data_IF_072884044850
#
_entry.id   IF_072884044850
#
_cell.length_a   1.000
_cell.length_b   1.000
_cell.length_c   1.000
_cell.angle_alpha   90.00
_cell.angle_beta   90.00
_cell.angle_gamma   90.00
#
_symmetry.space_group_name_H-M   'P 1'
#
loop_
_entity.id
_entity.type
_entity.pdbx_description
1 polymer ?
#
# COMPACT_ATOMS: atom_id res chain seq x y z
N UNK A 1 2.33 11.25 21.17
CA UNK A 1 1.84 9.94 21.10
C UNK A 1 2.32 8.95 20.45
N UNK A 2 1.94 7.62 20.91
CA UNK A 2 2.79 6.53 20.16
C UNK A 2 2.82 6.23 19.13
N UNK A 3 3.94 6.17 17.72
CA UNK A 3 3.98 6.12 16.48
C UNK A 3 3.07 4.84 16.30
N UNK A 4 2.63 4.89 14.71
CA UNK A 4 1.39 3.81 14.33
C UNK A 4 2.49 2.78 13.72
N UNK A 5 3.70 2.47 13.57
CA UNK A 5 4.38 2.07 12.84
C UNK A 5 5.74 2.38 13.63
N UNK A 6 6.53 1.16 14.22
CA UNK A 6 8.06 1.11 14.27
C UNK A 6 8.50 -0.23 13.98
N UNK A 7 9.74 0.15 13.02
CA UNK A 7 10.33 -0.91 12.95
C UNK A 7 12.03 -0.39 13.43
N UNK A 8 12.99 -2.26 13.68
CA UNK A 8 13.97 -2.01 13.76
C UNK A 8 14.78 -2.84 12.88
N UNK A 9 15.80 -2.62 12.54
CA UNK A 9 16.62 -3.62 11.54
C UNK A 9 15.70 -4.29 10.54
N UNK A 10 14.68 -4.44 10.32
CA UNK A 10 13.89 -5.27 8.85
C UNK A 10 14.06 -5.91 7.98
N UNK A 11 14.42 -7.13 8.23
CA UNK A 11 15.22 -7.99 6.42
C UNK A 11 14.19 -8.67 5.99
N UNK A 12 14.55 -9.05 4.87
CA UNK A 12 13.54 -10.28 3.89
C UNK A 12 14.87 -10.73 3.06
N UNK A 13 15.21 -12.04 3.08
CA UNK A 13 16.22 -13.25 2.52
C UNK A 13 14.83 -13.85 1.46
N UNK A 14 15.43 -14.07 0.48
CA UNK A 14 14.50 -15.30 0.11
C UNK A 14 15.44 -16.30 -1.06
N UNK A 15 15.57 -17.37 -0.74
CA UNK A 15 16.00 -18.82 -0.88
C UNK A 15 15.26 -19.05 -2.69
N UNK A 16 15.53 -19.05 -3.51
CA UNK A 16 15.54 -19.33 -4.97
C UNK A 16 15.77 -20.70 -5.21
N UNK A 17 15.36 -21.81 -5.13
CA UNK A 17 16.10 -23.06 -6.02
C UNK A 17 15.09 -22.72 -7.17
N UNK A 18 15.42 -23.17 -8.02
CA UNK A 18 14.84 -23.25 -9.54
C UNK A 18 14.36 -24.41 -9.48
N UNK A 19 13.08 -25.03 -9.91
CA UNK A 19 12.83 -26.38 -10.36
C UNK A 19 13.63 -26.81 -11.49
N UNK A 20 14.25 -27.91 -11.89
CA UNK A 20 14.87 -28.60 -12.41
C UNK A 20 14.08 -28.69 -13.44
N UNK A 21 14.70 -28.15 -14.69
CA UNK A 21 13.76 -28.43 -16.10
C UNK A 21 14.71 -29.38 -16.48
N UNK A 22 13.97 -30.56 -17.07
CA UNK A 22 13.89 -31.70 -17.61
C UNK A 22 14.75 -31.78 -18.71
N UNK A 23 15.29 -30.67 -18.78
CA UNK A 23 16.50 -30.73 -20.35
C UNK A 23 17.76 -30.65 -19.66
N UNK A 24 17.86 -30.15 -18.92
CA UNK A 24 19.93 -30.19 -18.81
C UNK A 24 19.92 -30.37 -17.33
N UNK A 25 20.95 -31.44 -17.19
CA UNK A 25 21.61 -31.70 -15.53
C UNK A 25 22.71 -30.61 -15.58
N UNK A 26 22.51 -29.38 -15.35
CA UNK A 26 23.75 -28.54 -14.68
C UNK A 26 22.80 -28.06 -13.15
N UNK A 27 23.79 -28.62 -12.24
CA UNK A 27 23.50 -28.05 -11.16
C UNK A 27 23.92 -26.82 -10.40
N UNK A 28 22.51 -25.86 -10.62
CA UNK A 28 22.07 -24.74 -10.42
C UNK A 28 22.16 -24.35 -9.07
N UNK A 29 23.02 -23.24 -8.69
CA UNK A 29 23.36 -23.36 -7.05
C UNK A 29 22.15 -22.34 -6.59
N UNK A 30 22.17 -22.84 -5.68
CA UNK A 30 20.99 -21.60 -4.73
C UNK A 30 20.98 -19.92 -5.04
N UNK A 31 20.28 -19.41 -5.37
CA UNK A 31 20.70 -18.04 -5.32
C UNK A 31 19.87 -17.23 -4.52
N UNK A 32 20.58 -16.69 -3.53
CA UNK A 32 19.97 -15.91 -2.43
C UNK A 32 19.41 -14.48 -3.15
N UNK A 33 18.51 -13.74 -2.47
CA UNK A 33 17.87 -12.64 -2.48
C UNK A 33 17.70 -11.72 -1.54
N UNK A 34 18.26 -10.88 -1.05
CA UNK A 34 18.06 -9.93 0.44
C UNK A 34 17.06 -8.49 -0.51
N UNK A 35 16.24 -8.95 -0.66
CA UNK A 35 14.97 -7.96 -0.64
C UNK A 35 14.69 -6.81 0.06
N UNK A 36 14.96 -6.84 1.22
CA UNK A 36 14.89 -5.85 2.11
C UNK A 36 16.08 -5.75 2.93
N UNK A 37 16.76 -5.03 3.58
CA UNK A 37 17.97 -4.90 4.07
C UNK A 37 18.01 -3.94 5.59
N UNK A 38 17.70 -3.65 6.39
CA UNK A 38 17.45 -3.63 7.29
C UNK A 38 17.18 -2.03 7.59
N UNK A 39 15.83 -2.15 7.02
CA UNK A 39 14.60 -1.13 7.59
C UNK A 39 14.25 -0.77 8.73
N UNK A 40 14.72 0.90 8.95
CA UNK A 40 14.62 1.71 10.22
C UNK A 40 13.44 2.57 9.87
N UNK A 41 12.09 2.16 10.43
CA UNK A 41 11.28 3.23 10.20
C UNK A 41 10.45 3.52 11.23
N UNK A 42 9.64 4.79 11.71
CA UNK A 42 8.89 5.13 12.36
C UNK A 42 7.84 5.71 11.62
N UNK A 43 6.56 5.75 11.62
CA UNK A 43 5.40 5.99 11.01
C UNK A 43 4.44 6.43 12.16
N UNK A 44 4.17 7.91 12.09
CA UNK A 44 3.26 8.96 13.16
C UNK A 44 1.54 8.20 12.88
N UNK A 45 0.78 8.73 14.17
CA UNK A 45 -0.46 8.36 13.65
C UNK A 45 -1.35 9.66 13.27
N UNK A 46 -2.40 9.29 11.98
CA UNK A 46 -2.65 10.41 11.28
C UNK A 46 -1.88 11.05 9.88
N UNK A 47 -0.88 10.53 10.04
CA UNK A 47 0.17 11.00 8.75
C UNK A 47 -0.06 9.78 7.46
N UNK A 48 -0.48 10.24 5.86
CA UNK A 48 0.00 9.82 5.00
C UNK A 48 1.51 9.45 4.58
N UNK A 49 1.66 8.08 5.22
CA UNK A 49 3.15 7.91 4.62
C UNK A 49 3.48 7.15 3.25
N UNK A 50 4.10 8.18 2.40
CA UNK A 50 4.54 7.54 0.76
C UNK A 50 5.55 6.74 0.79
N UNK A 51 5.60 5.45 0.76
CA UNK A 51 6.55 4.18 0.50
C UNK A 51 7.01 4.40 -0.93
N UNK A 52 8.04 5.17 -1.29
CA UNK A 52 8.15 5.31 -2.68
C UNK A 52 9.94 4.63 -2.77
N UNK A 53 10.28 4.29 -4.62
CA UNK A 53 11.09 3.14 -4.84
C UNK A 53 10.66 2.70 -6.62
N UNK A 54 12.18 2.64 -6.71
CA UNK A 54 11.42 1.42 -8.50
C UNK A 54 10.77 0.21 -8.30
N UNK A 55 10.69 -0.58 -9.03
CA UNK A 55 10.23 -1.81 -9.53
C UNK A 55 11.73 -2.52 -8.72
N UNK A 56 11.62 -3.62 -7.82
CA UNK A 56 11.97 -4.29 -7.05
C UNK A 56 13.14 -3.70 -6.04
N UNK A 57 12.50 -2.65 -5.59
CA UNK A 57 13.40 -1.86 -4.39
C UNK A 57 12.76 -2.20 -3.30
N UNK A 58 11.99 -3.27 -2.71
CA UNK A 58 11.96 -4.00 -1.76
C UNK A 58 10.50 -3.21 -1.17
N UNK A 59 9.94 -2.56 -1.82
CA UNK A 59 8.11 -2.01 -1.80
C UNK A 59 7.26 -2.79 -0.85
N UNK A 60 6.73 -3.55 -1.81
CA UNK A 60 5.42 -4.96 -1.83
C UNK A 60 6.17 -5.70 -0.98
N UNK A 61 7.26 -5.94 -0.44
CA UNK A 61 8.18 -7.29 0.30
C UNK A 61 8.31 -6.43 1.81
N UNK A 62 8.31 -5.47 1.77
CA UNK A 62 7.87 -4.26 3.56
C UNK A 62 6.73 -4.17 3.71
N UNK A 63 5.86 -3.77 2.89
CA UNK A 63 4.50 -3.32 3.05
C UNK A 63 4.04 -5.16 3.33
N UNK A 64 3.92 -6.24 2.49
CA UNK A 64 3.84 -7.64 3.05
C UNK A 64 4.16 -8.16 4.55
N UNK A 65 5.23 -7.64 4.81
CA UNK A 65 6.16 -7.93 6.13
C UNK A 65 5.43 -7.49 7.37
N UNK A 66 4.80 -5.79 7.27
CA UNK A 66 4.38 -4.93 7.81
C UNK A 66 2.72 -5.40 8.30
N UNK A 67 2.00 -5.93 6.90
CA UNK A 67 0.59 -6.57 7.06
C UNK A 67 0.39 -8.09 7.68
N UNK A 68 1.61 -8.73 7.92
CA UNK A 68 1.48 -10.27 8.66
C UNK A 68 1.63 -11.15 7.47
N UNK A 69 1.56 -10.50 6.34
CA UNK A 69 1.42 -11.34 5.07
C UNK A 69 3.03 -12.39 4.95
N UNK A 70 3.85 -11.86 5.02
CA UNK A 70 5.33 -12.89 4.95
C UNK A 70 6.12 -12.02 6.38
N UNK A 71 6.51 -13.48 7.07
CA UNK A 71 7.08 -13.09 8.34
C UNK A 71 9.14 -12.27 7.74
N UNK A 72 9.01 -11.37 8.68
CA UNK A 72 10.38 -10.66 8.63
C UNK A 72 11.31 -12.47 8.63
N UNK A 73 12.88 -11.74 7.59
CA UNK A 73 14.24 -12.78 8.44
C UNK A 73 14.93 -12.66 9.74
N UNK A 74 14.89 -11.13 9.84
CA UNK A 74 15.31 -10.86 11.24
C UNK A 74 14.88 -9.25 11.23
N UNK A 75 15.31 -9.11 12.21
CA UNK A 75 14.70 -7.23 12.59
C UNK A 75 13.60 -7.61 13.39
N UNK A 76 12.94 -6.62 14.22
CA UNK A 76 11.43 -6.33 14.66
C UNK A 76 10.70 -5.45 13.94
N UNK A 77 8.87 -5.42 14.18
CA UNK A 77 8.76 -4.50 14.22
C UNK A 77 6.97 -4.42 15.36
N UNK A 78 7.01 -2.97 15.56
CA UNK A 78 5.51 -2.68 16.33
C UNK A 78 4.37 -1.74 15.03
N UNK A 79 3.17 -2.65 14.64
CA UNK A 79 2.16 -1.64 14.16
C UNK A 79 0.95 -1.62 14.46
N UNK A 80 0.41 -0.68 14.78
CA UNK A 80 -0.81 -0.21 15.50
C UNK A 80 -0.77 -0.91 16.84
N UNK A 81 0.00 -0.32 17.44
CA UNK A 81 0.63 -0.99 18.74
C UNK A 81 0.97 -2.39 19.15
N UNK A 82 0.78 -3.36 18.18
CA UNK A 82 0.79 -4.86 18.12
C UNK A 82 2.46 -5.30 17.56
N UNK A 83 3.47 -6.44 18.18
CA UNK A 83 4.61 -7.12 17.91
C UNK A 83 3.72 -7.77 17.11
N UNK A 84 4.73 -7.56 15.76
CA UNK A 84 4.64 -8.24 14.46
C UNK A 84 4.60 -10.43 14.72
N UNK A 85 5.29 -10.25 15.48
CA UNK A 85 6.05 -11.47 15.62
C UNK A 85 4.79 -12.22 16.85
N UNK A 86 4.37 -11.54 17.46
CA UNK A 86 3.90 -11.94 19.06
C UNK A 86 2.75 -11.79 19.17
N UNK A 87 1.97 -10.56 18.22
CA UNK A 87 0.61 -10.93 18.11
C UNK A 87 -0.09 -10.30 16.67
N UNK A 88 0.60 -10.81 15.70
CA UNK A 88 0.13 -10.76 14.23
C UNK A 88 -1.27 -10.94 14.09
N UNK A 89 -2.31 -11.28 14.69
CA UNK A 89 -3.61 -11.05 15.21
C UNK A 89 -4.33 -10.03 15.59
N UNK A 90 -3.59 -9.55 16.57
CA UNK A 90 -3.91 -8.00 16.72
C UNK A 90 -3.57 -7.29 16.38
N UNK A 91 -2.03 -7.36 15.19
CA UNK A 91 -1.62 -6.72 13.78
C UNK A 91 -3.11 -6.34 13.36
N UNK A 92 -3.29 -7.60 12.40
CA UNK A 92 -4.57 -7.98 11.38
C UNK A 92 -6.19 -7.07 12.36
N UNK A 93 -6.19 -7.28 13.05
CA UNK A 93 -7.38 -6.46 13.79
C UNK A 93 -7.80 -4.85 13.68
N UNK A 94 -6.46 -4.01 13.45
CA UNK A 94 -6.36 -3.02 13.50
C UNK A 94 -6.00 -2.16 11.89
N UNK A 95 -5.86 -3.43 10.94
CA UNK A 95 -5.08 -2.80 10.16
C UNK A 95 -6.31 -3.28 8.97
N UNK A 96 -6.26 -2.30 8.01
CA UNK A 96 -6.60 -2.32 6.43
C UNK A 96 -5.47 -2.20 5.63
N UNK A 97 -5.64 -3.90 4.75
CA UNK A 97 -5.02 -3.71 3.25
C UNK A 97 -5.75 -4.07 2.00
N UNK A 98 -5.14 -3.19 1.49
CA UNK A 98 -5.36 -3.44 -0.59
C UNK A 98 -4.37 -3.27 -0.54
N UNK A 99 -4.30 -5.02 -1.19
CA UNK A 99 -3.39 -5.45 -2.50
C UNK A 99 -3.84 -4.68 -3.89
N UNK A 100 -2.35 -4.59 -4.79
CA UNK A 100 -1.92 -4.03 -5.76
C UNK A 100 -3.31 -4.43 -6.91
N UNK A 101 -3.62 -5.90 -6.82
CA UNK A 101 -4.25 -6.73 -7.45
C UNK A 101 -5.41 -7.04 -6.40
N UNK A 102 -6.73 -6.34 -6.98
CA UNK A 102 -8.33 -6.42 -5.89
C UNK A 102 -8.46 -7.87 -5.88
N UNK A 103 -9.09 -8.04 -4.91
CA UNK A 103 -9.98 -9.49 -4.66
C UNK A 103 -11.23 -9.86 -4.21
N UNK A 104 -12.17 -9.16 -5.20
CA UNK A 104 -13.94 -9.00 -5.04
C UNK A 104 -13.68 -9.77 -6.11
N UNK A 105 -15.28 -10.58 -5.70
CA UNK A 105 -15.12 -11.79 -6.88
C UNK A 105 -16.67 -10.89 -7.65
N UNK A 106 -15.97 -11.34 -8.82
CA UNK A 106 -16.52 -10.60 -10.10
C UNK A 106 -18.04 -10.82 -10.45
N UNK A 107 -18.45 -11.61 -9.77
CA UNK A 107 -20.23 -12.30 -9.63
C UNK A 107 -21.08 -11.79 -8.86
N UNK A 108 -20.26 -11.43 -7.59
CA UNK A 108 -21.34 -11.00 -5.90
C UNK A 108 -21.67 -9.37 -6.13
N UNK A 109 -22.97 -9.06 -5.90
CA UNK A 109 -22.76 -7.80 -6.10
C UNK A 109 -22.15 -6.94 -5.17
N UNK A 110 -21.70 -5.72 -4.99
CA UNK A 110 -21.01 -4.79 -3.94
C UNK A 110 -21.48 -4.79 -2.79
N UNK A 111 -22.63 -4.53 -2.64
CA UNK A 111 -23.59 -4.70 -1.42
C UNK A 111 -22.83 -6.13 -0.46
N UNK A 112 -23.13 -7.24 -1.18
CA UNK A 112 -23.02 -8.27 -0.96
C UNK A 112 -21.69 -8.37 -0.48
N UNK A 113 -20.72 -8.22 -1.17
CA UNK A 113 -19.59 -7.87 -0.95
C UNK A 113 -18.91 -7.76 0.36
N UNK A 114 -19.11 -6.08 0.50
CA UNK A 114 -19.14 -5.30 1.68
C UNK A 114 -20.05 -6.16 3.31
N UNK A 115 -20.98 -6.56 2.67
CA UNK A 115 -21.52 -7.06 3.85
C UNK A 115 -21.28 -8.27 4.51
N UNK A 116 -20.75 -9.14 3.54
CA UNK A 116 -20.06 -10.45 3.67
C UNK A 116 -18.61 -10.09 4.66
N UNK A 117 -18.17 -9.25 3.84
CA UNK A 117 -16.79 -8.95 4.60
C UNK A 117 -17.28 -8.13 6.26
N UNK A 118 -18.30 -7.51 6.21
CA UNK A 118 -18.30 -7.32 7.73
C UNK A 118 -18.80 -8.57 8.37
N UNK A 119 -19.38 -9.40 8.08
CA UNK A 119 -19.93 -10.78 8.80
C UNK A 119 -18.35 -11.42 8.85
N UNK A 120 -17.32 -11.41 8.71
CA UNK A 120 -15.97 -11.79 8.95
C UNK A 120 -15.62 -11.26 9.60
N UNK A 121 -15.70 -10.04 9.74
CA UNK A 121 -15.42 -9.50 10.82
C UNK A 121 -16.17 -9.46 12.42
N UNK A 122 -17.39 -9.88 12.45
CA UNK A 122 -17.89 -10.28 13.21
C UNK A 122 -19.26 -9.40 13.72
N UNK A 123 -19.71 -8.43 12.60
CA UNK A 123 -20.36 -7.56 12.76
C UNK A 123 -21.37 -8.13 12.31
N UNK A 124 -22.65 -8.60 13.19
CA UNK A 124 -23.94 -9.13 12.91
C UNK A 124 -24.76 -8.86 12.60
N UNK A 125 -26.11 -9.15 12.16
CA UNK A 125 -27.38 -8.92 11.90
C UNK A 125 -27.50 -7.53 11.24
N UNK A 126 -28.05 -6.67 12.00
CA UNK A 126 -28.48 -4.82 11.59
C UNK A 126 -27.14 -4.18 11.64
N UNK A 127 -26.17 -4.64 12.42
CA UNK A 127 -25.14 -3.87 12.33
C UNK A 127 -23.57 -3.78 10.91
N UNK A 128 -23.86 -5.52 10.69
CA UNK A 128 -22.99 -5.27 9.34
C UNK A 128 -24.06 -4.30 7.84
N UNK A 129 -25.12 -4.24 7.56
CA UNK A 129 -26.38 -3.54 6.96
C UNK A 129 -26.09 -2.31 7.57
N UNK A 130 -25.97 -1.35 8.45
CA UNK A 130 -25.44 -0.21 8.51
C UNK A 130 -24.47 0.34 8.52
N UNK A 131 -23.02 -0.71 8.92
CA UNK A 131 -21.17 -0.44 8.64
C UNK A 131 -21.34 -0.36 6.75
N UNK A 132 -22.08 -1.43 5.89
CA UNK A 132 -22.07 -1.47 4.52
C UNK A 132 -22.65 -0.26 3.66
N UNK A 133 -24.09 0.49 4.56
CA UNK A 133 -24.19 1.84 3.86
C UNK A 133 -23.84 2.90 4.79
N UNK A 134 -23.05 3.19 5.58
CA UNK A 134 -21.80 4.42 5.90
C UNK A 134 -20.29 3.84 4.77
N UNK A 135 -19.87 2.93 4.86
CA UNK A 135 -18.87 2.59 3.60
C UNK A 135 -19.29 3.39 2.33
N UNK A 136 -20.64 2.50 2.17
CA UNK A 136 -20.90 3.06 0.80
C UNK A 136 -21.41 4.37 0.36
N UNK A 137 -21.04 5.11 1.65
CA UNK A 137 -21.87 6.71 1.25
C UNK A 137 -20.47 7.34 1.32
N UNK A 138 -19.08 6.74 2.09
CA UNK A 138 -18.19 7.54 2.38
C UNK A 138 -17.16 7.18 0.87
N UNK A 139 -17.00 6.28 0.54
CA UNK A 139 -16.41 6.28 -0.66
C UNK A 139 -17.21 6.29 -2.30
N UNK A 140 -18.33 6.80 -2.10
CA UNK A 140 -18.97 7.17 -3.42
C UNK A 140 -19.82 6.37 -3.92
N UNK A 141 -20.14 4.99 -3.54
CA UNK A 141 -20.41 3.57 -3.83
C UNK A 141 -21.98 3.43 -3.86
N UNK A 142 -22.96 4.27 -3.57
CA UNK A 142 -24.29 4.51 -2.82
C UNK A 142 -25.02 3.93 -4.05
N UNK A 143 -25.00 4.38 -4.88
CA UNK A 143 -25.29 4.51 -6.67
C UNK A 143 -25.01 2.76 -7.00
N UNK A 144 -24.27 2.21 -6.84
CA UNK A 144 -23.33 1.02 -7.48
C UNK A 144 -23.41 -0.07 -6.42
N UNK A 145 -24.36 -0.38 -5.26
CA UNK A 145 -24.36 -1.26 -4.43
C UNK A 145 -25.39 -2.27 -4.61
N UNK A 146 -25.78 -2.38 -5.84
CA UNK A 146 -26.81 -3.67 -6.50
C UNK A 146 -26.38 -4.13 -8.19
N UNK A 147 -24.63 -3.09 -8.79
CA UNK A 147 -24.60 -3.54 -9.41
C UNK A 147 -23.33 -4.98 -8.97
N UNK A 148 -22.83 -5.56 -9.97
CA UNK A 148 -22.01 -7.21 -9.64
C UNK A 148 -20.98 -5.67 -9.90
N UNK A 149 -20.08 -6.78 -8.98
CA UNK A 149 -18.09 -6.10 -8.83
C UNK A 149 -17.74 -5.74 -10.14
N UNK A 150 -18.15 -6.98 -10.95
CA UNK A 150 -17.22 -7.51 -12.31
C UNK A 150 -17.46 -6.42 -13.42
N UNK A 151 -18.80 -4.94 -13.09
CA UNK A 151 -19.38 -4.37 -13.96
C UNK A 151 -18.39 -3.08 -13.44
N UNK A 152 -17.75 -2.78 -12.57
CA UNK A 152 -16.87 -1.76 -11.97
C UNK A 152 -15.80 -1.33 -12.46
N UNK A 153 -15.83 0.18 -13.15
CA UNK A 153 -14.62 0.69 -13.88
C UNK A 153 -13.20 0.18 -12.32
N UNK A 154 -12.12 0.53 -13.48
CA UNK A 154 -10.85 0.57 -11.88
C UNK A 154 -11.22 1.29 -10.95
N UNK A 155 -11.39 2.40 -10.91
CA UNK A 155 -11.43 3.63 -10.05
C UNK A 155 -12.67 3.27 -9.03
N UNK A 156 -13.49 2.55 -9.50
CA UNK A 156 -14.90 2.04 -8.16
C UNK A 156 -14.74 0.75 -8.08
N UNK A 157 -13.49 -0.12 -8.81
CA UNK A 157 -13.44 -1.23 -8.04
C UNK A 157 -12.40 -0.88 -6.93
N UNK A 158 -11.25 -0.20 -7.33
CA UNK A 158 -10.48 0.37 -5.96
C UNK A 158 -10.79 1.03 -5.27
N UNK A 159 -12.40 2.03 -5.27
CA UNK A 159 -13.05 2.45 -3.83
C UNK A 159 -13.87 1.38 -3.09
N UNK A 160 -14.66 0.03 -3.91
CA UNK A 160 -14.65 -0.80 -3.29
C UNK A 160 -13.68 -1.63 -2.14
N UNK A 161 -12.84 -2.00 -3.07
CA UNK A 161 -11.37 -2.20 -2.48
C UNK A 161 -10.96 -1.53 -1.11
N UNK A 162 -11.07 -0.25 -1.27
CA UNK A 162 -10.82 0.64 0.09
C UNK A 162 -11.61 0.33 1.39
N UNK A 163 -12.80 0.23 1.29
CA UNK A 163 -14.48 0.23 1.05
C UNK A 163 -14.43 -1.44 2.23
N UNK A 164 -14.03 -2.06 1.55
CA UNK A 164 -13.55 -3.38 2.10
C UNK A 164 -12.75 -3.75 3.44
N UNK A 165 -11.44 -2.65 3.23
CA UNK A 165 -10.46 -2.76 4.00
C UNK A 165 -10.68 -2.25 5.20
N UNK A 166 -11.47 -1.16 5.27
CA UNK A 166 -11.97 -0.08 6.41
C UNK A 166 -13.77 -0.75 7.08
N UNK A 167 -13.96 -1.63 6.69
CA UNK A 167 -15.01 -2.39 7.17
C UNK A 167 -14.73 -2.60 8.68
N UNK A 168 -13.64 -3.26 9.47
CA UNK A 168 -13.67 -3.27 10.86
C UNK A 168 -13.07 -1.90 11.34
N UNK A 169 -13.09 -0.98 11.20
CA UNK A 169 -12.73 0.36 11.51
C UNK A 169 -11.04 0.32 11.77
N UNK A 170 -10.05 0.10 10.73
CA UNK A 170 -8.71 0.47 11.49
C UNK A 170 -8.09 1.34 11.34
N UNK A 171 -7.03 1.55 12.49
CA UNK A 171 -6.52 3.01 12.83
C UNK A 171 -5.18 2.95 11.70
N UNK A 172 -4.64 1.80 10.64
CA UNK A 172 -3.94 2.15 10.14
C UNK A 172 -4.66 1.55 8.47
N UNK A 173 -4.19 1.96 7.67
CA UNK A 173 -4.59 1.45 6.19
C UNK A 173 -3.52 1.54 5.18
N UNK A 174 -2.81 0.20 4.89
CA UNK A 174 -2.03 0.06 3.56
C UNK A 174 -2.34 -0.19 2.22
N UNK A 175 -2.02 0.62 1.66
CA UNK A 175 -2.38 0.46 0.08
C UNK A 175 -0.97 0.14 -0.97
N UNK A 176 -1.04 -0.80 -1.55
CA UNK A 176 -0.40 -1.67 -2.28
C UNK A 176 -0.18 -0.64 -3.97
N UNK A 177 0.28 0.16 -4.12
CA UNK A 177 0.00 0.87 -5.68
C UNK A 177 -1.05 0.94 -5.48
N UNK A 178 -1.69 2.06 -4.97
CA UNK A 178 -3.18 2.14 -5.26
C UNK A 178 -3.94 2.91 -6.39
N UNK A 179 -2.64 3.64 -7.24
CA UNK A 179 -3.39 3.96 -8.33
C UNK A 179 -2.72 3.57 -9.85
N UNK A 180 -2.27 2.80 -9.35
CA UNK A 180 -2.00 1.61 -10.71
C UNK A 180 -2.71 1.24 -11.51
N UNK A 181 -2.97 1.50 -13.00
CA UNK A 181 -3.84 1.18 -14.04
C UNK A 181 -5.14 1.94 -13.94
N UNK A 182 -4.92 3.34 -13.14
CA UNK A 182 -6.40 3.91 -13.41
C UNK A 182 -6.13 4.85 -14.27
N UNK A 183 -7.04 5.66 -14.69
CA UNK A 183 -7.32 6.59 -15.54
C UNK A 183 -6.98 7.75 -14.62
N UNK A 184 -6.37 8.93 -15.51
CA UNK A 184 -5.84 10.33 -14.29
C UNK A 184 -7.47 10.78 -13.40
N UNK A 185 -8.68 10.69 -13.80
CA UNK A 185 -9.86 10.84 -13.49
C UNK A 185 -9.97 10.44 -11.97
N UNK A 186 -9.82 8.86 -12.19
CA UNK A 186 -9.57 8.24 -11.14
C UNK A 186 -8.52 7.80 -9.83
N UNK A 187 -7.35 8.36 -10.77
CA UNK A 187 -6.60 8.34 -10.04
C UNK A 187 -6.57 9.53 -8.90
N UNK A 188 -7.13 10.87 -9.60
CA UNK A 188 -7.62 12.15 -8.62
C UNK A 188 -8.75 11.49 -7.84
N UNK A 189 -9.80 11.09 -8.16
CA UNK A 189 -10.47 10.24 -7.37
C UNK A 189 -10.21 9.58 -5.86
N UNK A 190 -9.48 8.70 -5.93
CA UNK A 190 -8.77 7.91 -5.16
C UNK A 190 -7.58 8.83 -4.53
N UNK A 191 -7.19 9.59 -4.95
CA UNK A 191 -6.30 10.72 -3.84
C UNK A 191 -7.23 11.45 -2.89
N UNK A 192 -7.90 12.07 -3.60
CA UNK A 192 -9.18 12.93 -2.56
C UNK A 192 -9.63 11.80 -1.45
N UNK A 193 -10.02 11.07 -1.90
CA UNK A 193 -10.84 9.60 -0.94
C UNK A 193 -9.64 9.68 0.32
N UNK A 194 -8.04 9.23 -0.05
CA UNK A 194 -6.94 8.88 1.04
C UNK A 194 -7.25 10.19 1.58
N UNK A 195 -6.82 11.35 1.38
CA UNK A 195 -6.81 12.86 1.92
C UNK A 195 -8.43 12.65 3.10
N UNK A 196 -9.12 12.86 2.30
CA UNK A 196 -10.62 12.86 3.65
C UNK A 196 -10.22 11.62 4.93
N UNK A 197 -9.50 10.40 4.20
CA UNK A 197 -9.43 9.54 5.04
C UNK A 197 -9.00 9.49 6.31
N UNK A 198 -7.98 9.98 6.34
CA UNK A 198 -6.76 10.72 6.96
C UNK A 198 -7.53 12.41 7.54
N UNK A 199 -7.77 12.97 7.03
CA UNK A 199 -8.52 14.88 7.77
C UNK A 199 -9.94 14.28 8.72
N UNK A 200 -10.18 13.25 8.40
CA UNK A 200 -11.69 13.43 8.74
C UNK A 200 -12.02 12.01 9.52
N UNK A 201 -11.17 11.46 9.60
CA UNK A 201 -10.88 9.94 10.39
C UNK A 201 -10.03 9.60 11.29
N UNK A 202 -8.95 10.32 10.64
CA UNK A 202 -7.68 10.24 11.39
C UNK A 202 -7.07 8.98 11.31
N UNK A 203 -7.43 8.84 10.43
CA UNK A 203 -6.73 7.20 9.95
C UNK A 203 -4.96 7.24 9.80
N UNK A 204 -4.60 6.45 9.74
CA UNK A 204 -2.92 6.81 9.24
C UNK A 204 -3.02 5.93 8.26
N UNK A 205 -2.25 6.59 6.70
CA UNK A 205 -2.14 5.48 5.60
C UNK A 205 -0.55 5.49 5.29
N UNK A 206 -0.50 4.19 4.95
CA UNK A 206 0.77 4.02 4.57
C UNK A 206 0.51 3.49 3.09
N UNK A 207 1.28 4.11 1.83
CA UNK A 207 1.29 3.93 0.16
C UNK A 207 1.83 3.32 0.05
N UNK A 208 2.43 2.31 -1.04
CA UNK A 208 3.59 1.87 -1.67
C UNK A 208 3.29 2.77 -3.08
N UNK A 209 4.45 3.26 -3.51
CA UNK A 209 4.27 3.82 -5.17
C UNK A 209 5.40 3.76 -5.70
N UNK A 210 5.75 4.32 -7.20
CA UNK A 210 6.54 4.60 -8.06
C UNK A 210 6.59 5.11 -8.77
N UNK A 211 5.16 6.07 -8.63
CA UNK A 211 4.66 7.16 -9.17
C UNK A 211 5.37 9.03 -8.78
N UNK A 212 6.00 9.32 -8.83
CA UNK A 212 6.45 10.69 -8.18
C UNK A 212 4.62 12.37 -8.12
N UNK A 213 4.07 12.12 -9.07
CA UNK A 213 3.18 12.54 -9.08
C UNK A 213 2.07 12.34 -7.66
N UNK A 214 1.82 10.73 -7.51
CA UNK A 214 0.87 10.32 -6.34
C UNK A 214 1.82 10.36 -5.24
N UNK A 215 3.11 10.28 -4.96
CA UNK A 215 3.93 10.40 -3.86
C UNK A 215 4.01 12.10 -3.13
N UNK A 216 3.96 13.12 -4.30
CA UNK A 216 4.10 14.07 -3.90
C UNK A 216 2.67 15.01 -4.11
N UNK A 217 1.80 14.41 -4.28
CA UNK A 217 0.60 15.03 -4.01
C UNK A 217 0.03 14.24 -2.76
N UNK A 218 0.11 13.20 -2.66
CA UNK A 218 -0.95 12.40 -1.55
C UNK A 218 0.01 12.65 0.09
N UNK A 219 1.81 12.39 0.21
CA UNK A 219 2.18 11.80 1.18
C UNK A 219 2.90 13.47 2.34
N UNK A 220 2.24 12.93 3.38
CA UNK A 220 2.85 14.48 4.05
C UNK A 220 4.45 14.11 4.45
N UNK A 221 4.76 12.72 4.43
CA UNK A 221 6.21 12.28 4.71
C UNK A 221 6.91 11.24 3.28
N UNK A 222 7.89 11.15 3.04
CA UNK A 222 8.24 10.26 1.89
C UNK A 222 9.25 9.72 2.39
N UNK A 223 9.57 8.68 2.04
CA UNK A 223 10.40 7.37 2.14
C UNK A 223 11.37 6.84 0.77
N UNK A 224 12.09 7.15 0.41
CA UNK A 224 12.65 6.67 -0.99
C UNK A 224 13.76 5.55 -0.25
N UNK A 225 13.10 4.48 -1.29
CA UNK A 225 14.09 3.34 -0.83
C UNK A 225 14.42 2.99 -2.24
N UNK A 226 15.89 2.12 -2.32
CA UNK A 226 16.58 1.89 -2.89
C UNK A 226 17.05 0.25 -2.90
N UNK A 227 17.18 -0.42 -3.29
CA UNK A 227 18.08 -1.52 -3.79
C UNK A 227 17.57 -2.63 -2.20
N UNK A 228 16.73 -2.30 -1.52
CA UNK A 228 16.37 -3.18 -0.13
C UNK A 228 16.30 -2.06 1.12
N UNK A 229 17.25 -0.87 0.95
CA UNK A 229 17.73 -0.29 1.74
C UNK A 229 16.61 1.51 1.87
N UNK A 230 16.60 2.27 3.37
CA UNK A 230 16.07 3.76 2.77
C UNK A 230 17.15 4.07 2.51
N UNK A 231 17.08 5.51 1.08
CA UNK A 231 18.12 5.98 0.66
C UNK A 231 17.91 7.66 1.11
N UNK A 232 16.38 8.04 1.37
CA UNK A 232 16.56 9.42 2.07
C UNK A 232 15.15 9.38 2.41
N UNK A 233 14.56 9.96 3.77
CA UNK A 233 13.31 10.21 3.78
C UNK A 233 12.78 11.94 4.48
N UNK A 234 11.91 12.14 4.25
CA UNK A 234 11.35 13.36 4.71
C UNK A 234 10.27 14.00 4.20
N UNK A 235 9.57 15.29 4.05
CA UNK A 235 8.15 16.18 3.37
C UNK A 235 9.15 16.16 2.07
N UNK A 236 8.40 16.16 0.79
CA UNK A 236 8.43 16.46 -0.55
C UNK A 236 9.38 17.51 -0.91
N UNK A 237 9.32 19.12 0.23
CA UNK A 237 9.84 20.36 -0.11
C UNK A 237 11.69 19.54 0.84
N UNK A 238 11.11 19.07 1.66
CA UNK A 238 12.42 18.86 2.74
C UNK A 238 13.55 17.84 1.46
N UNK A 239 12.98 17.30 1.09
CA UNK A 239 13.62 16.49 -0.17
C UNK A 239 14.25 16.75 -1.92
N UNK A 240 13.33 17.87 -2.30
CA UNK A 240 13.90 18.22 -3.02
C UNK A 240 15.09 19.55 -2.73
N UNK A 241 15.05 19.95 -1.62
CA UNK A 241 16.19 20.84 -0.91
C UNK A 241 17.62 20.17 -0.76
N UNK A 242 17.30 18.73 -0.10
CA UNK A 242 18.61 18.35 0.16
C UNK A 242 18.96 17.61 -0.79
N UNK A 243 18.33 17.46 -1.99
CA UNK A 243 18.88 16.39 -2.70
C UNK A 243 18.96 16.90 -4.15
N UNK A 244 17.34 17.55 -4.96
CA UNK A 244 16.69 18.51 -5.66
C UNK A 244 17.78 19.30 -6.10
N UNK A 245 18.64 20.17 -4.73
CA UNK A 245 19.49 21.49 -4.85
C UNK A 245 18.35 23.05 -4.43
N UNK A 246 17.14 22.92 -4.48
CA UNK A 246 16.38 23.70 -4.09
C UNK A 246 15.19 23.35 -4.16
N UNK A 247 13.83 23.99 -2.89
CA UNK A 247 12.68 23.66 -2.82
C UNK A 247 11.38 23.49 -3.87
N UNK A 248 11.97 24.28 -4.84
CA UNK A 248 11.25 24.30 -6.55
C UNK A 248 11.52 23.31 -7.17
N UNK A 249 12.77 22.35 -7.18
CA UNK A 249 13.02 21.65 -7.65
C UNK A 249 11.85 20.04 -7.93
N UNK A 250 11.60 19.83 -9.01
CA UNK A 250 10.77 18.69 -9.13
C UNK A 250 11.23 17.45 -7.95
N UNK A 251 10.63 16.49 -7.52
CA UNK A 251 10.61 15.54 -6.52
C UNK A 251 11.70 14.32 -7.58
N UNK A 252 11.32 15.09 -8.92
CA UNK A 252 12.47 13.70 -9.70
C UNK A 252 13.77 13.32 -9.48
N UNK A 253 13.87 15.26 -9.82
CA UNK A 253 15.63 15.38 -9.36
C UNK A 253 16.38 14.84 -8.21
N UNK A 254 15.49 15.44 -7.01
CA UNK A 254 15.69 14.44 -5.74
C UNK A 254 15.63 12.96 -5.72
N UNK A 255 14.92 12.43 -6.32
CA UNK A 255 14.81 10.75 -7.05
C UNK A 255 15.84 10.40 -7.35
N UNK A 256 16.42 10.97 -8.65
CA UNK A 256 17.54 10.61 -9.05
C UNK A 256 19.08 10.80 -8.37
N UNK A 257 18.95 11.71 -7.84
CA UNK A 257 20.34 11.91 -7.35
C UNK A 257 20.47 11.31 -5.69
N UNK A 258 19.25 10.87 -5.33
CA UNK A 258 19.15 9.61 -3.87
C UNK A 258 19.55 8.15 -4.60
N UNK A 259 18.97 8.13 -5.57
CA UNK A 259 19.12 6.50 -6.03
C UNK A 259 19.55 5.91 -7.50
N UNK A 260 20.06 6.93 -7.98
CA UNK A 260 21.56 6.88 -8.88
C UNK A 260 20.34 6.74 -10.26
N UNK A 261 18.94 6.16 -10.27
CA UNK A 261 18.15 5.37 -11.34
C UNK A 261 16.78 6.76 -11.79
N UNK A 262 16.68 6.74 -13.20
CA UNK A 262 15.34 7.33 -13.44
C UNK A 262 14.52 6.84 -12.80
N UNK A 263 12.99 7.65 -12.39
CA UNK A 263 11.99 6.63 -12.24
C UNK A 263 11.33 5.94 -13.70
N UNK A 264 10.89 5.04 -14.06
CA UNK A 264 10.71 4.73 -15.36
C UNK A 264 9.45 5.25 -15.71
N UNK A 265 9.38 5.93 -17.12
CA UNK A 265 8.61 7.25 -17.67
C UNK A 265 7.24 6.24 -18.31
N UNK A 266 6.35 6.63 -17.52
CA UNK A 266 5.03 5.87 -18.21
C UNK A 266 5.16 5.32 -19.66
N UNK A 267 4.87 4.13 -19.68
CA UNK A 267 4.41 3.27 -20.47
C UNK A 267 2.49 4.15 -21.01
N UNK A 268 2.42 5.05 -21.85
CA UNK A 268 1.43 5.41 -22.27
C UNK A 268 0.47 4.01 -22.26
N UNK A 269 -0.22 4.02 -21.43
CA UNK A 269 -1.73 2.74 -21.84
C UNK A 269 -2.06 2.88 -23.54
N UNK A 270 -1.58 1.42 -24.07
CA UNK A 270 -2.35 1.57 -25.33
C UNK A 270 -3.79 2.15 -25.19
N UNK A 271 -4.06 3.12 -25.81
CA UNK A 271 -5.66 3.99 -26.48
C UNK A 271 -6.15 2.68 -26.69
N UNK A 272 -7.13 1.83 -26.18
CA UNK A 272 -7.74 0.84 -26.61
C UNK A 272 -8.93 1.49 -28.17
N UNK A 273 -8.45 1.17 -29.00
CA UNK A 273 -8.68 1.38 -30.32
C UNK A 273 -10.30 0.33 -30.22
#
# INVERSE_FOLDING_TARGET
>A
MPAAIRTSGLTRTFHITSPMSRAFRLPRTPRTVEAVRGIDLTVEQGEILGFLGPNGAGKTTTLRMLTTLLPPTSGTATVAGRDLRTDPRGVRRRIGYVAQSGGTDPAVRVREELTTQARLYRLAGSAAGRRTRELAADLDLTGLLDRPCGALSGGQRRRLDIAMALTHDPELLFLDEPTTGLDPGSRAEVWRLVRRLRDERGVTVFLTTHYLDEADALADRLVIVADGRIAAQGSSAELRRDYGGSAEAGLQEAFLAVTGRPVPREEQAPVAV
#
